data_IF_000679266886
#
_entry.id   IF_000679266886
#
_cell.length_a   1.000
_cell.length_b   1.000
_cell.length_c   1.000
_cell.angle_alpha   90.00
_cell.angle_beta   90.00
_cell.angle_gamma   90.00
#
_symmetry.space_group_name_H-M   'P 1'
#
loop_
_entity.id
_entity.type
_entity.pdbx_description
1 polymer ?
#
# COMPACT_ATOMS: atom_id res chain seq x y z
N UNK A 1 -15.88 -16.21 -45.56
CA UNK A 1 -16.62 -17.40 -45.84
C UNK A 1 -17.20 -17.15 -47.18
N UNK A 2 -17.41 -15.71 -47.60
CA UNK A 2 -18.43 -16.19 -48.78
C UNK A 2 -17.93 -16.76 -50.59
N UNK A 3 -16.73 -15.88 -51.14
CA UNK A 3 -15.85 -16.77 -51.99
C UNK A 3 -15.56 -17.54 -51.95
N UNK A 4 -14.99 -18.43 -51.17
CA UNK A 4 -15.07 -20.31 -50.80
C UNK A 4 -15.95 -21.01 -51.31
N UNK A 5 -17.52 -20.55 -50.66
CA UNK A 5 -18.93 -21.38 -51.02
C UNK A 5 -19.26 -21.31 -52.78
N UNK A 6 -19.51 -20.05 -53.18
CA UNK A 6 -19.50 -19.68 -54.12
C UNK A 6 -18.65 -20.66 -55.31
N UNK A 7 -17.30 -21.05 -55.64
CA UNK A 7 -16.51 -21.33 -56.33
C UNK A 7 -16.88 -23.20 -55.80
N UNK A 8 -17.42 -23.65 -54.60
CA UNK A 8 -18.17 -25.08 -54.41
C UNK A 8 -19.23 -25.44 -55.15
N UNK A 9 -19.90 -24.52 -55.58
CA UNK A 9 -21.30 -24.23 -56.09
C UNK A 9 -20.84 -24.93 -57.94
N UNK A 10 -20.55 -24.14 -58.62
CA UNK A 10 -19.76 -24.37 -59.73
C UNK A 10 -19.18 -25.56 -60.37
N UNK A 11 -18.15 -26.48 -59.32
CA UNK A 11 -17.35 -27.11 -59.37
C UNK A 11 -18.78 -29.07 -59.37
N UNK A 12 -19.59 -28.68 -58.65
CA UNK A 12 -20.53 -29.77 -58.25
C UNK A 12 -21.41 -29.59 -59.08
N UNK A 13 -21.88 -28.50 -60.23
CA UNK A 13 -22.58 -28.71 -60.99
C UNK A 13 -21.58 -29.30 -62.04
N UNK A 14 -20.39 -28.52 -62.68
CA UNK A 14 -19.81 -29.53 -63.78
C UNK A 14 -19.51 -31.08 -63.51
N UNK A 15 -19.47 -31.72 -62.46
CA UNK A 15 -19.05 -33.12 -61.93
C UNK A 15 -20.74 -33.66 -62.24
N UNK A 16 -21.75 -33.24 -61.77
CA UNK A 16 -22.85 -34.11 -62.00
C UNK A 16 -23.25 -34.48 -63.47
N UNK A 17 -22.95 -32.69 -64.22
CA UNK A 17 -23.21 -32.93 -65.76
C UNK A 17 -22.63 -33.84 -66.54
N UNK A 18 -21.04 -33.94 -66.46
CA UNK A 18 -20.45 -35.14 -67.03
C UNK A 18 -20.29 -36.29 -66.58
N UNK A 19 -21.28 -36.43 -65.28
CA UNK A 19 -21.73 -38.04 -64.65
C UNK A 19 -22.55 -38.60 -65.58
N UNK A 20 -23.50 -37.48 -66.03
CA UNK A 20 -24.73 -37.71 -66.92
C UNK A 20 -24.04 -38.69 -68.22
N UNK A 21 -23.49 -38.32 -68.99
CA UNK A 21 -23.08 -38.36 -70.75
C UNK A 21 -21.75 -39.25 -70.66
N UNK A 22 -21.42 -39.87 -69.07
CA UNK A 22 -20.41 -40.94 -69.03
C UNK A 22 -20.83 -42.39 -69.49
N UNK A 23 -20.52 -43.20 -70.11
CA UNK A 23 -20.84 -44.78 -70.41
C UNK A 23 -20.73 -45.48 -68.78
N UNK A 24 -21.22 -46.26 -69.09
CA UNK A 24 -21.43 -47.29 -67.76
C UNK A 24 -20.21 -47.44 -66.89
N UNK A 25 -19.31 -48.26 -67.51
CA UNK A 25 -17.80 -48.05 -67.01
C UNK A 25 -17.18 -46.80 -66.37
N UNK A 26 -17.14 -45.90 -67.22
CA UNK A 26 -17.00 -44.78 -66.51
C UNK A 26 -17.49 -43.75 -65.41
N UNK A 27 -18.66 -44.45 -65.43
CA UNK A 27 -19.22 -43.99 -63.84
C UNK A 27 -19.34 -44.84 -62.95
N UNK A 28 -19.28 -45.85 -63.20
CA UNK A 28 -18.52 -46.79 -62.23
C UNK A 28 -17.10 -46.26 -61.06
N UNK A 29 -16.07 -46.10 -62.74
CA UNK A 29 -14.53 -45.56 -61.92
C UNK A 29 -14.84 -44.41 -61.64
N UNK A 30 -15.50 -43.35 -61.75
CA UNK A 30 -15.65 -42.27 -61.20
C UNK A 30 -16.52 -42.02 -59.82
N UNK A 31 -17.59 -42.81 -59.43
CA UNK A 31 -18.27 -43.62 -58.37
C UNK A 31 -17.46 -44.70 -57.29
N UNK A 32 -16.35 -44.90 -57.62
CA UNK A 32 -14.92 -45.34 -56.67
C UNK A 32 -14.20 -44.52 -56.32
N UNK A 33 -13.91 -43.97 -57.17
CA UNK A 33 -12.87 -42.44 -57.18
C UNK A 33 -13.51 -41.88 -55.65
N UNK A 34 -14.48 -41.28 -56.09
CA UNK A 34 -15.52 -40.25 -55.41
C UNK A 34 -15.45 -40.81 -53.90
N UNK A 35 -15.95 -42.34 -53.40
CA UNK A 35 -15.92 -43.31 -52.45
C UNK A 35 -14.91 -42.70 -51.75
N UNK A 36 -13.68 -42.83 -52.13
CA UNK A 36 -12.40 -42.78 -51.98
C UNK A 36 -11.76 -41.83 -51.27
N UNK A 37 -12.15 -40.55 -52.52
CA UNK A 37 -11.64 -39.36 -52.12
C UNK A 37 -12.72 -38.65 -50.90
N UNK A 38 -14.13 -39.22 -51.12
CA UNK A 38 -14.90 -38.64 -49.90
C UNK A 38 -14.71 -38.84 -48.10
N UNK A 39 -13.55 -40.49 -48.21
CA UNK A 39 -13.37 -40.80 -47.35
C UNK A 39 -12.20 -39.96 -46.82
N UNK A 40 -11.25 -39.79 -47.63
CA UNK A 40 -10.18 -38.96 -47.55
C UNK A 40 -10.31 -37.90 -46.77
N UNK A 41 -11.25 -36.94 -47.77
CA UNK A 41 -12.24 -36.19 -46.77
C UNK A 41 -12.49 -36.02 -45.46
N UNK A 42 -13.26 -36.53 -45.45
CA UNK A 42 -14.03 -37.05 -44.18
C UNK A 42 -13.06 -37.57 -43.16
N UNK A 43 -11.52 -38.40 -43.46
CA UNK A 43 -10.70 -38.65 -42.41
C UNK A 43 -9.42 -37.11 -42.26
N UNK A 44 -9.00 -36.51 -43.10
CA UNK A 44 -9.03 -35.36 -42.82
C UNK A 44 -9.46 -34.35 -42.00
N UNK A 45 -11.09 -34.42 -42.12
CA UNK A 45 -11.79 -33.44 -41.31
C UNK A 45 -11.78 -34.19 -40.03
N UNK A 46 -11.94 -35.35 -39.83
CA UNK A 46 -11.61 -36.59 -38.58
C UNK A 46 -10.23 -36.17 -37.93
N UNK A 47 -9.48 -36.15 -38.67
CA UNK A 47 -7.72 -35.70 -37.81
C UNK A 47 -8.25 -34.15 -37.57
N UNK A 48 -8.37 -33.02 -38.19
CA UNK A 48 -8.35 -31.53 -37.86
C UNK A 48 -9.06 -31.65 -36.64
N UNK A 49 -10.14 -32.37 -36.69
CA UNK A 49 -11.16 -31.87 -35.45
C UNK A 49 -10.75 -32.90 -33.75
N UNK A 50 -10.00 -34.08 -34.43
CA UNK A 50 -9.14 -34.46 -33.41
C UNK A 50 -8.18 -33.51 -32.88
N UNK A 51 -7.18 -32.86 -33.79
CA UNK A 51 -5.66 -31.98 -33.43
C UNK A 51 -6.54 -30.88 -32.70
N UNK A 52 -7.66 -30.06 -33.53
CA UNK A 52 -8.50 -28.98 -32.63
C UNK A 52 -8.99 -29.24 -31.60
N UNK A 53 -9.51 -30.69 -30.65
CA UNK A 53 -10.07 -31.20 -29.66
C UNK A 53 -8.47 -31.54 -29.15
N UNK A 54 -7.30 -31.84 -29.27
CA UNK A 54 -6.23 -31.96 -28.83
C UNK A 54 -5.94 -30.89 -28.03
N UNK A 55 -6.15 -29.70 -29.29
CA UNK A 55 -5.20 -28.20 -29.36
C UNK A 55 -6.30 -27.51 -28.16
N UNK A 56 -7.68 -27.70 -28.06
CA UNK A 56 -8.52 -27.15 -27.41
C UNK A 56 -8.32 -27.83 -25.60
N UNK A 57 -8.12 -29.45 -25.52
CA UNK A 57 -7.82 -29.84 -24.81
C UNK A 57 -6.73 -29.68 -23.68
N UNK A 58 -5.65 -29.34 -24.80
CA UNK A 58 -3.94 -28.54 -24.42
C UNK A 58 -3.96 -27.36 -23.96
N UNK A 59 -5.04 -27.17 -24.52
CA UNK A 59 -5.44 -25.16 -24.34
C UNK A 59 -5.92 -25.52 -22.85
N UNK A 60 -7.27 -26.37 -22.81
CA UNK A 60 -8.18 -26.11 -21.53
C UNK A 60 -7.49 -27.09 -20.72
N UNK A 61 -6.51 -27.65 -20.89
CA UNK A 61 -5.38 -28.30 -19.76
C UNK A 61 -4.56 -27.01 -19.60
N UNK A 62 -4.37 -25.96 -20.01
CA UNK A 62 -4.40 -24.44 -18.82
C UNK A 62 -4.78 -25.25 -17.67
N UNK A 63 -4.25 -26.20 -16.83
CA UNK A 63 -4.06 -26.06 -15.44
C UNK A 63 -4.75 -24.96 -14.86
N UNK A 64 -5.22 -24.79 -13.84
CA UNK A 64 -5.72 -24.21 -12.75
C UNK A 64 -4.55 -23.41 -12.49
N UNK A 65 -4.31 -22.18 -13.06
CA UNK A 65 -2.89 -22.02 -12.79
C UNK A 65 -2.45 -22.01 -11.13
N UNK A 66 -1.72 -22.81 -10.75
CA UNK A 66 -1.96 -23.26 -9.08
C UNK A 66 -0.88 -21.97 -8.75
N UNK A 67 -1.29 -21.28 -7.61
CA UNK A 67 -0.24 -20.51 -6.88
C UNK A 67 0.91 -21.35 -6.97
N UNK A 68 2.15 -19.80 -7.35
CA UNK A 68 3.61 -20.22 -7.50
C UNK A 68 4.47 -20.68 -5.87
N UNK A 69 4.65 -21.33 -5.24
CA UNK A 69 5.27 -21.87 -3.92
C UNK A 69 6.28 -21.13 -4.21
N UNK A 70 6.81 -20.01 -3.37
CA UNK A 70 7.87 -19.70 -3.02
C UNK A 70 9.44 -20.66 -2.19
N UNK A 71 9.47 -21.74 -2.70
CA UNK A 71 10.24 -22.65 -1.79
C UNK A 71 11.60 -22.50 -1.57
N UNK A 72 12.31 -21.74 -1.91
CA UNK A 72 13.78 -20.91 -1.74
C UNK A 72 13.61 -19.98 -0.31
N UNK A 73 12.46 -19.19 -0.34
CA UNK A 73 12.77 -18.75 1.19
C UNK A 73 12.24 -19.14 2.41
N UNK A 74 11.98 -20.78 2.24
CA UNK A 74 11.85 -21.78 3.56
C UNK A 74 13.46 -21.83 4.59
N UNK A 75 14.76 -21.54 3.82
CA UNK A 75 16.15 -21.77 4.07
C UNK A 75 15.99 -20.73 4.80
N UNK A 76 16.47 -20.33 6.20
CA UNK A 76 16.96 -19.08 7.27
C UNK A 76 18.29 -18.75 6.82
N UNK A 77 19.05 -19.33 6.17
CA UNK A 77 20.22 -19.05 6.22
C UNK A 77 20.84 -18.10 5.04
N UNK A 78 19.59 -18.44 4.09
CA UNK A 78 19.45 -17.00 2.66
C UNK A 78 19.07 -15.78 3.27
N UNK A 79 18.76 -15.74 4.91
CA UNK A 79 18.18 -14.22 4.77
C UNK A 79 19.43 -13.46 5.57
N UNK A 80 18.88 -12.16 4.89
CA UNK A 80 20.18 -11.04 5.65
C UNK A 80 19.31 -10.77 6.42
N UNK A 81 19.93 -10.10 7.68
CA UNK A 81 19.14 -9.51 9.30
C UNK A 81 19.97 -8.20 9.42
N UNK A 82 19.45 -7.94 9.92
CA UNK A 82 19.78 -5.93 10.32
C UNK A 82 18.76 -5.42 11.58
N UNK A 83 19.31 -4.99 12.64
CA UNK A 83 18.79 -3.53 13.73
C UNK A 83 18.11 -4.52 14.55
N UNK A 84 18.57 -5.67 14.65
CA UNK A 84 18.27 -6.98 15.94
C UNK A 84 17.26 -7.81 15.51
N UNK A 85 16.68 -7.87 14.49
CA UNK A 85 16.01 -8.95 13.75
C UNK A 85 16.74 -10.04 13.60
N UNK A 86 15.33 -10.90 14.22
CA UNK A 86 16.14 -12.83 13.42
C UNK A 86 14.89 -12.93 12.76
N UNK A 87 15.72 -14.57 12.19
CA UNK A 87 15.04 -15.46 11.62
C UNK A 87 15.42 -16.69 11.27
N UNK A 88 14.09 -17.69 12.05
CA UNK A 88 15.24 -19.33 12.22
C UNK A 88 14.01 -20.22 11.54
N UNK A 89 14.14 -21.52 11.51
CA UNK A 89 13.41 -22.33 11.26
C UNK A 89 12.16 -22.17 12.16
N UNK A 90 11.36 -22.47 11.98
CA UNK A 90 9.99 -23.43 13.40
C UNK A 90 10.09 -24.50 13.08
N UNK A 91 9.32 -25.31 14.06
CA UNK A 91 9.39 -26.48 14.91
C UNK A 91 8.86 -27.74 13.43
N UNK A 92 8.21 -26.93 12.52
CA UNK A 92 7.90 -28.12 11.17
C UNK A 92 8.83 -27.23 10.27
N UNK A 93 8.90 -28.32 9.06
CA UNK A 93 9.23 -27.94 7.96
C UNK A 93 8.55 -26.94 7.14
N UNK A 94 9.32 -26.15 6.15
CA UNK A 94 8.24 -24.87 5.84
C UNK A 94 7.70 -23.86 6.67
N UNK A 95 8.00 -23.81 7.99
CA UNK A 95 7.70 -22.94 8.22
C UNK A 95 8.93 -21.89 9.54
N UNK A 96 8.85 -20.48 9.16
CA UNK A 96 10.11 -19.32 9.38
C UNK A 96 9.00 -19.00 10.56
N UNK A 97 10.23 -18.71 11.81
CA UNK A 97 10.26 -17.63 12.94
C UNK A 97 10.91 -16.60 13.07
N UNK A 98 10.00 -15.41 12.97
CA UNK A 98 11.00 -14.68 12.55
C UNK A 98 10.56 -13.61 14.09
N UNK A 99 11.64 -12.61 14.47
CA UNK A 99 11.87 -12.01 15.35
C UNK A 99 11.86 -10.36 14.84
N UNK A 100 11.10 -9.53 14.85
CA UNK A 100 11.41 -7.65 15.09
C UNK A 100 11.70 -7.47 16.31
N UNK A 101 11.47 -5.74 16.33
CA UNK A 101 11.76 -4.78 15.34
C UNK A 101 13.54 -5.72 14.75
N UNK A 102 13.31 -4.47 13.48
CA UNK A 102 14.08 -4.46 12.41
C UNK A 102 13.94 -4.95 11.11
N UNK A 103 15.01 -5.56 10.58
CA UNK A 103 14.66 -5.68 8.74
C UNK A 103 15.14 -7.44 8.64
N UNK A 104 14.51 -8.45 7.96
CA UNK A 104 14.68 -9.55 7.87
C UNK A 104 14.35 -9.43 5.87
N UNK A 105 15.43 -9.63 4.86
CA UNK A 105 15.23 -9.69 3.74
C UNK A 105 15.91 -10.84 3.42
N UNK A 106 15.41 -11.23 1.93
CA UNK A 106 15.79 -12.68 1.04
C UNK A 106 15.74 -12.27 -0.64
N UNK A 107 16.76 -11.68 -1.00
CA UNK A 107 16.52 -12.33 -2.58
C UNK A 107 16.48 -13.63 -2.72
N UNK A 108 15.83 -14.02 -4.19
CA UNK A 108 15.72 -14.92 -4.93
C UNK A 108 15.63 -15.19 -6.40
N UNK A 109 16.71 -15.96 -7.10
CA UNK A 109 16.73 -16.31 -8.27
C UNK A 109 16.10 -17.30 -8.96
N UNK A 110 15.00 -17.10 -9.58
CA UNK A 110 14.77 -18.08 -10.62
C UNK A 110 14.88 -17.72 -11.77
N UNK A 111 15.10 -19.10 -12.47
CA UNK A 111 16.01 -19.02 -13.84
C UNK A 111 14.61 -18.57 -14.62
N UNK A 112 14.85 -17.76 -16.06
CA UNK A 112 14.30 -16.88 -17.01
C UNK A 112 12.68 -17.93 -17.02
N UNK A 113 12.65 -18.79 -17.49
CA UNK A 113 11.16 -19.34 -17.44
C UNK A 113 10.08 -20.01 -16.07
N UNK A 114 10.35 -19.50 -15.17
CA UNK A 114 9.77 -19.61 -14.08
C UNK A 114 9.57 -18.47 -13.61
N UNK A 115 10.21 -17.53 -13.94
CA UNK A 115 9.73 -16.24 -14.04
C UNK A 115 8.90 -15.56 -15.00
N UNK A 116 8.92 -16.25 -15.98
CA UNK A 116 7.22 -16.45 -17.06
C UNK A 116 5.84 -16.73 -16.48
N UNK A 117 6.33 -17.46 -15.46
CA UNK A 117 5.06 -17.89 -14.78
C UNK A 117 4.64 -17.19 -13.71
N UNK A 118 5.24 -16.05 -13.87
CA UNK A 118 5.04 -15.19 -12.33
C UNK A 118 4.21 -13.77 -13.44
N UNK A 119 4.02 -13.53 -14.45
CA UNK A 119 3.61 -12.91 -15.77
C UNK A 119 2.00 -12.74 -15.15
N UNK A 120 1.08 -13.85 -14.69
CA UNK A 120 -0.30 -13.41 -14.36
C UNK A 120 -0.99 -13.80 -12.93
N UNK A 121 0.32 -13.60 -12.26
CA UNK A 121 0.41 -13.40 -11.11
C UNK A 121 0.19 -12.50 -10.16
N UNK A 122 -1.06 -11.66 -9.24
CA UNK A 122 -1.48 -10.45 -8.82
C UNK A 122 -1.33 -10.37 -7.53
N UNK A 123 -0.41 -10.84 -6.71
CA UNK A 123 -0.19 -10.91 -5.23
C UNK A 123 0.89 -12.05 -4.58
N UNK A 124 0.68 -11.69 -3.45
CA UNK A 124 1.08 -12.59 -2.54
C UNK A 124 0.13 -13.27 -1.25
N UNK A 125 0.23 -14.64 -1.12
CA UNK A 125 -0.03 -15.30 -0.26
C UNK A 125 0.86 -15.99 1.01
N UNK A 126 0.44 -16.15 2.01
CA UNK A 126 0.85 -16.83 3.59
C UNK A 126 0.22 -17.01 4.26
N UNK A 127 0.10 -18.01 5.28
CA UNK A 127 -0.35 -17.96 6.52
C UNK A 127 0.81 -17.45 7.78
N UNK A 128 0.17 -16.74 8.71
CA UNK A 128 0.92 -16.29 9.79
C UNK A 128 0.37 -16.35 11.02
N UNK A 129 0.67 -16.24 12.30
CA UNK A 129 0.27 -16.70 13.36
C UNK A 129 1.33 -15.54 14.34
N UNK A 130 0.97 -14.81 15.50
CA UNK A 130 1.28 -13.83 16.35
C UNK A 130 2.10 -14.74 17.39
N UNK A 131 2.14 -14.05 18.17
CA UNK A 131 2.97 -14.34 19.69
C UNK A 131 1.65 -14.21 20.99
N UNK A 132 0.56 -14.13 20.24
CA UNK A 132 -0.65 -14.10 21.01
C UNK A 132 -1.28 -12.31 21.35
N UNK A 133 -0.40 -11.58 20.80
CA UNK A 133 -0.71 -9.94 20.65
C UNK A 133 -0.97 -9.80 18.92
N UNK A 134 -1.76 -8.98 18.93
CA UNK A 134 -2.28 -8.24 18.34
C UNK A 134 -1.51 -6.96 17.38
N UNK A 135 -0.35 -7.13 15.89
CA UNK A 135 0.19 -6.66 15.82
C UNK A 135 0.08 -5.86 14.28
N UNK A 136 0.97 -4.92 13.70
CA UNK A 136 0.84 -4.98 12.28
C UNK A 136 2.26 -5.01 11.93
N UNK A 137 2.32 -6.17 10.69
CA UNK A 137 3.52 -6.55 10.31
C UNK A 137 3.85 -5.62 9.15
N UNK A 138 5.27 -5.10 8.83
CA UNK A 138 5.32 -4.60 7.51
C UNK A 138 5.83 -5.72 6.68
N UNK A 139 5.43 -5.24 5.96
CA UNK A 139 5.79 -6.83 4.79
C UNK A 139 6.72 -5.94 3.53
N UNK A 140 7.43 -6.42 2.79
CA UNK A 140 8.19 -5.61 1.61
C UNK A 140 8.54 -6.71 0.58
N UNK A 141 8.14 -6.69 -0.36
CA UNK A 141 9.14 -7.07 -2.14
C UNK A 141 10.04 -6.42 -2.70
N UNK A 142 10.64 -7.24 -3.14
CA UNK A 142 11.58 -6.16 -4.15
C UNK A 142 11.78 -6.73 -5.55
N UNK A 143 11.63 -5.82 -6.41
CA UNK A 143 12.01 -5.92 -7.76
C UNK A 143 13.09 -5.43 -8.49
N UNK A 144 13.82 -5.73 -9.97
CA UNK A 144 14.96 -5.57 -9.91
C UNK A 144 16.49 -5.35 -9.59
N UNK A 145 16.55 -6.65 -9.04
CA UNK A 145 17.87 -6.31 -8.10
C UNK A 145 17.62 -5.47 -7.05
N UNK A 146 16.28 -5.30 -6.08
CA UNK A 146 16.31 -5.14 -4.92
C UNK A 146 16.15 -2.91 -5.21
N UNK A 147 16.30 -2.86 -6.34
CA UNK A 147 16.19 -1.18 -7.10
C UNK A 147 14.99 -1.02 -6.46
N UNK A 148 13.63 -1.69 -6.80
CA UNK A 148 12.15 -1.25 -6.57
C UNK A 148 12.33 -1.70 -5.36
N UNK A 149 11.75 -1.20 -4.37
CA UNK A 149 11.45 -1.35 -3.03
C UNK A 149 9.33 -1.01 -2.41
N UNK A 150 8.79 -2.33 -2.25
CA UNK A 150 7.73 -1.57 -1.98
C UNK A 150 7.21 -2.71 -0.43
N UNK A 151 6.43 -1.98 0.10
CA UNK A 151 5.83 -1.96 1.32
C UNK A 151 4.41 -1.87 1.40
N UNK A 152 4.07 -2.61 2.69
CA UNK A 152 2.64 -2.65 2.94
C UNK A 152 3.01 -3.42 4.61
N UNK A 153 1.71 -3.27 5.50
CA UNK A 153 1.47 -3.68 6.54
C UNK A 153 0.56 -4.47 6.78
N UNK A 154 0.75 -5.55 7.39
CA UNK A 154 -0.15 -6.81 7.32
C UNK A 154 -0.72 -6.94 8.77
N UNK A 155 -2.28 -6.49 9.64
CA UNK A 155 -2.76 -7.21 10.44
C UNK A 155 -2.21 -8.89 11.16
N UNK A 156 -1.55 -9.10 11.88
CA UNK A 156 -1.60 -10.22 12.83
C UNK A 156 -2.35 -10.59 13.92
N UNK A 157 -3.07 -11.21 14.25
CA UNK A 157 -3.85 -11.19 15.90
C UNK A 157 -3.79 -12.27 16.19
N UNK A 158 -3.75 -12.89 17.53
CA UNK A 158 -3.25 -13.41 18.50
C UNK A 158 -2.33 -14.40 18.66
N UNK A 159 -2.44 -15.89 18.49
CA UNK A 159 -1.89 -17.08 17.77
C UNK A 159 -2.43 -18.01 16.69
N UNK A 160 -3.33 -17.95 16.44
CA UNK A 160 -3.68 -18.74 15.55
C UNK A 160 -3.21 -18.53 14.18
N UNK A 161 -3.31 -19.57 13.37
CA UNK A 161 -3.06 -19.36 12.17
C UNK A 161 -3.45 -18.38 11.08
N UNK A 162 -3.33 -17.40 10.39
CA UNK A 162 -4.06 -16.87 9.58
C UNK A 162 -3.69 -16.76 8.06
N UNK A 163 -5.06 -16.91 6.68
CA UNK A 163 -4.27 -16.75 5.68
C UNK A 163 -4.44 -14.90 5.55
N UNK A 164 -3.10 -14.43 4.98
CA UNK A 164 -2.86 -13.30 4.44
C UNK A 164 -2.85 -13.42 2.82
N UNK A 165 -3.41 -12.80 1.78
CA UNK A 165 -3.65 -12.46 0.92
C UNK A 165 -3.32 -10.48 1.08
N UNK A 166 -2.31 -10.11 -0.33
CA UNK A 166 -2.02 -9.04 -0.86
C UNK A 166 -2.33 -8.76 -2.11
N UNK A 167 -2.99 -7.65 -2.50
CA UNK A 167 -2.05 -7.03 -3.85
C UNK A 167 -1.36 -7.12 -4.36
N UNK A 168 -1.35 -6.39 -5.43
CA UNK A 168 0.24 -6.25 -6.02
C UNK A 168 0.31 -4.24 -5.69
N UNK A 169 -1.72 -4.47 -5.90
CA UNK A 169 -2.05 -2.28 -5.58
C UNK A 169 -2.06 -1.80 -4.01
N UNK A 170 -1.59 -2.76 -3.46
CA UNK A 170 -1.73 -2.57 -1.71
C UNK A 170 -0.26 -2.35 -1.58
N UNK A 171 0.75 -2.47 -2.35
CA UNK A 171 2.10 -2.42 -1.50
C UNK A 171 2.12 -0.84 -1.75
N UNK A 172 3.04 -0.09 -1.12
CA UNK A 172 3.55 1.25 -1.66
C UNK A 172 5.37 1.44 -1.88
N UNK A 173 5.29 2.48 -2.88
CA UNK A 173 6.87 2.15 -3.07
C UNK A 173 6.98 3.57 -2.47
N UNK A 174 7.92 3.20 -1.32
CA UNK A 174 8.75 4.66 -0.44
C UNK A 174 10.07 5.84 -1.59
N UNK A 175 10.48 4.59 -2.67
CA UNK A 175 11.28 5.21 -3.39
C UNK A 175 10.62 6.28 -4.48
N UNK A 176 10.96 7.54 -4.61
CA UNK A 176 10.44 8.51 -4.86
C UNK A 176 9.53 7.93 -7.01
N UNK A 177 9.87 6.85 -7.19
CA UNK A 177 9.83 6.06 -8.13
C UNK A 177 8.36 5.97 -8.46
N UNK A 178 7.04 6.36 -8.74
CA UNK A 178 5.59 5.90 -9.07
C UNK A 178 5.12 4.66 -9.75
N UNK A 179 6.27 3.96 -10.00
CA UNK A 179 5.88 2.59 -10.92
C UNK A 179 4.56 1.95 -10.14
N UNK A 180 3.95 1.33 -10.73
CA UNK A 180 3.02 0.37 -10.13
C UNK A 180 3.77 -1.07 -10.40
N UNK A 181 2.79 -2.12 -9.24
CA UNK A 181 3.64 -3.29 -9.77
C UNK A 181 2.50 -4.30 -11.10
N UNK A 182 3.05 -4.59 -11.75
CA UNK A 182 2.31 -5.02 -12.80
C UNK A 182 1.47 -4.75 -13.80
N UNK A 183 1.56 -3.24 -13.84
CA UNK A 183 0.79 -2.39 -14.88
C UNK A 183 1.58 -2.27 -16.16
N UNK A 184 1.14 -1.78 -17.53
CA UNK A 184 0.97 -1.61 -18.52
C UNK A 184 2.37 -0.38 -18.36
N UNK A 185 2.67 0.46 -17.61
CA UNK A 185 3.87 0.81 -17.60
C UNK A 185 4.36 0.85 -16.40
N UNK A 186 4.37 0.02 -15.44
CA UNK A 186 4.81 -0.57 -14.47
C UNK A 186 5.63 -1.72 -14.22
N UNK A 187 6.40 -1.86 -13.15
CA UNK A 187 7.45 -3.10 -13.14
C UNK A 187 6.55 -4.37 -13.06
N UNK A 188 7.35 -4.88 -14.19
CA UNK A 188 6.99 -6.23 -14.37
C UNK A 188 6.77 -7.02 -13.02
N UNK A 189 6.01 -8.46 -13.10
CA UNK A 189 5.86 -9.39 -11.47
C UNK A 189 7.22 -10.23 -12.18
N UNK A 190 7.49 -10.57 -13.59
CA UNK A 190 8.37 -11.34 -13.49
C UNK A 190 9.83 -10.93 -13.20
N UNK A 191 10.00 -9.92 -12.54
CA UNK A 191 10.92 -8.93 -12.03
C UNK A 191 10.91 -9.22 -11.01
N UNK A 192 10.17 -9.64 -10.40
CA UNK A 192 10.01 -10.14 -8.32
C UNK A 192 11.18 -11.11 -8.12
N UNK A 193 12.10 -10.49 -7.09
CA UNK A 193 13.21 -10.93 -6.94
C UNK A 193 13.22 -11.43 -5.22
N UNK A 194 12.42 -10.78 -4.35
CA UNK A 194 12.50 -11.03 -3.03
C UNK A 194 11.33 -10.36 -2.10
N UNK A 195 11.55 -11.17 -1.01
CA UNK A 195 10.32 -10.55 0.02
C UNK A 195 11.98 -10.23 1.21
N UNK A 196 10.49 -9.70 2.12
CA UNK A 196 11.68 -9.23 3.42
C UNK A 196 10.02 -8.77 4.45
N UNK A 197 10.94 -8.83 5.73
CA UNK A 197 9.63 -8.17 7.05
C UNK A 197 10.46 -7.49 7.72
N UNK A 198 9.61 -6.93 8.55
CA UNK A 198 10.00 -5.77 9.22
C UNK A 198 10.59 -4.51 8.41
N UNK A 199 10.90 -3.00 8.81
CA UNK A 199 10.93 -1.92 8.27
C UNK A 199 12.45 -1.72 9.14
N UNK A 200 13.00 -0.13 8.78
CA UNK A 200 13.87 1.06 9.28
C UNK A 200 13.44 1.81 10.79
N UNK A 201 11.99 1.22 11.40
CA UNK A 201 11.19 1.64 12.45
C UNK A 201 11.76 0.75 13.53
N UNK A 202 12.27 1.95 14.43
CA UNK A 202 12.58 1.16 15.88
C UNK A 202 11.75 1.96 17.30
N UNK A 203 10.88 2.90 16.59
CA UNK A 203 10.36 4.06 17.60
C UNK A 203 8.82 3.79 16.61
N UNK A 204 7.63 3.30 17.83
CA UNK A 204 5.99 3.67 17.61
C UNK A 204 5.58 4.89 18.13
N UNK A 205 4.95 5.01 18.37
CA UNK A 205 3.72 6.44 18.74
C UNK A 205 4.73 7.23 19.70
N UNK A 206 4.72 8.47 19.59
CA UNK A 206 4.95 9.46 20.73
C UNK A 206 6.79 9.29 20.73
N UNK A 207 7.20 8.62 20.21
CA UNK A 207 8.82 8.24 20.13
C UNK A 207 9.27 7.23 21.50
N UNK A 208 8.38 5.93 21.64
CA UNK A 208 8.28 5.41 22.10
C UNK A 208 9.28 4.09 21.37
N UNK A 209 10.31 2.99 22.01
CA UNK A 209 10.66 1.72 21.44
C UNK A 209 9.35 0.87 21.15
N UNK A 210 9.43 0.20 19.92
CA UNK A 210 8.76 -0.92 19.51
C UNK A 210 8.89 -2.31 20.64
N UNK A 211 7.80 -2.90 21.21
CA UNK A 211 8.53 -3.56 21.91
C UNK A 211 8.74 -4.77 21.18
N UNK A 212 9.56 -6.03 21.07
CA UNK A 212 10.07 -7.24 20.56
C UNK A 212 8.84 -7.86 20.54
N UNK A 213 8.35 -8.77 19.07
CA UNK A 213 7.23 -9.40 18.79
C UNK A 213 8.02 -10.68 17.91
N UNK A 214 7.42 -11.67 17.73
CA UNK A 214 7.36 -12.63 17.31
C UNK A 214 6.03 -13.55 16.23
N UNK A 215 6.43 -13.99 15.19
CA UNK A 215 5.43 -14.29 14.79
C UNK A 215 6.01 -15.68 13.77
N UNK A 216 4.89 -16.37 13.34
CA UNK A 216 5.41 -17.66 12.19
C UNK A 216 4.69 -17.46 11.08
N UNK A 217 5.59 -17.83 9.67
CA UNK A 217 4.98 -17.92 8.93
C UNK A 217 5.36 -18.67 7.76
N UNK A 218 4.36 -19.42 7.36
CA UNK A 218 4.25 -20.60 6.13
C UNK A 218 3.70 -20.34 5.14
N UNK A 219 3.58 -21.21 3.76
CA UNK A 219 3.20 -21.06 2.55
C UNK A 219 2.81 -20.22 2.01
N UNK A 220 4.30 -19.48 1.75
CA UNK A 220 4.85 -18.30 0.89
C UNK A 220 4.26 -18.57 -0.97
N UNK A 221 3.40 -18.12 -1.32
CA UNK A 221 3.23 -18.08 -2.81
C UNK A 221 2.70 -16.66 -3.45
N UNK A 222 3.15 -16.93 -4.75
CA UNK A 222 2.36 -16.09 -5.45
C UNK A 222 0.62 -16.68 -6.04
N UNK A 223 0.15 -15.56 -5.96
CA UNK A 223 -1.21 -15.74 -6.21
C UNK A 223 -1.62 -14.92 -7.43
N UNK A 224 -2.94 -15.78 -7.67
CA UNK A 224 -3.63 -14.92 -9.31
C UNK A 224 -4.33 -14.28 -8.78
N UNK A 225 -5.69 -14.29 -8.10
CA UNK A 225 -7.05 -13.53 -7.74
C UNK A 225 -6.98 -13.27 -6.16
N UNK A 226 -5.47 -12.24 -5.45
CA UNK A 226 -5.68 -11.77 -4.35
C UNK A 226 -7.09 -10.73 -4.50
N UNK A 227 -7.51 -10.25 -3.29
CA UNK A 227 -8.98 -9.29 -2.83
C UNK A 227 -7.75 -8.38 -2.64
N UNK A 228 -7.96 -7.17 -3.59
CA UNK A 228 -7.20 -5.64 -2.81
C UNK A 228 -7.66 -5.45 -1.59
N UNK A 229 -7.05 -5.16 -0.39
CA UNK A 229 -7.53 -4.35 0.46
C UNK A 229 -7.74 -3.43 0.84
N UNK A 230 -6.81 -2.36 0.27
CA UNK A 230 -7.18 -0.63 0.34
C UNK A 230 -7.95 -0.33 -1.34
N UNK A 231 -9.48 0.05 -0.86
CA UNK A 231 -10.23 0.36 -1.99
C UNK A 231 -11.11 2.06 -1.24
N UNK A 232 -9.88 3.11 -2.16
CA UNK A 232 -10.38 4.31 -1.97
C UNK A 232 -11.49 4.73 -1.91
N UNK A 233 -12.22 4.81 -0.85
CA UNK A 233 -13.76 5.05 -0.81
C UNK A 233 -13.57 6.90 -0.70
N UNK A 234 -14.79 7.34 -1.47
CA UNK A 234 -15.35 8.69 -1.59
C UNK A 234 -16.46 9.08 -0.75
N UNK A 235 -15.87 9.78 0.59
CA UNK A 235 -16.71 10.37 1.32
C UNK A 235 -16.20 11.74 1.61
N UNK A 236 -16.93 12.56 2.35
CA UNK A 236 -17.42 13.87 2.99
C UNK A 236 -17.24 13.79 4.26
N UNK A 237 -15.72 14.70 4.80
CA UNK A 237 -15.56 14.61 6.32
C UNK A 237 -16.14 15.80 6.80
N UNK A 238 -16.70 15.47 7.82
CA UNK A 238 -17.20 16.75 8.58
C UNK A 238 -16.43 17.71 9.02
N UNK A 239 -16.69 18.96 9.21
CA UNK A 239 -15.85 20.20 9.58
C UNK A 239 -15.18 19.77 10.88
N UNK A 240 -14.30 20.52 10.98
CA UNK A 240 -13.35 20.42 12.50
C UNK A 240 -14.35 21.54 13.85
N UNK A 241 -15.46 22.19 13.26
CA UNK A 241 -16.45 23.11 13.51
C UNK A 241 -17.50 22.00 14.63
N UNK A 242 -17.83 20.98 13.72
CA UNK A 242 -18.45 20.19 14.53
C UNK A 242 -17.99 18.98 15.69
N UNK A 243 -16.66 19.13 15.83
CA UNK A 243 -16.27 18.39 17.00
C UNK A 243 -15.61 19.27 18.05
N UNK A 244 -15.95 20.74 18.01
CA UNK A 244 -16.24 22.09 18.64
C UNK A 244 -17.51 21.87 19.29
N UNK A 245 -18.28 21.29 18.52
CA UNK A 245 -19.90 21.49 19.06
C UNK A 245 -19.93 19.92 19.64
N UNK A 246 -19.58 18.99 19.81
CA UNK A 246 -19.68 17.60 20.50
C UNK A 246 -18.52 18.22 21.83
N UNK A 247 -17.57 18.55 21.91
CA UNK A 247 -16.85 19.69 23.01
C UNK A 247 -17.17 20.64 23.77
N UNK A 248 -18.34 21.17 22.96
CA UNK A 248 -19.46 22.28 23.95
C UNK A 248 -20.62 21.50 24.20
N UNK A 249 -21.39 20.55 24.22
CA UNK A 249 -22.08 19.31 24.07
C UNK A 249 -21.52 18.46 25.21
N UNK A 250 -19.92 18.61 26.27
CA UNK A 250 -19.63 17.56 26.52
C UNK A 250 -19.59 16.19 26.51
N UNK A 251 -19.68 15.81 24.88
CA UNK A 251 -19.97 14.52 24.55
C UNK A 251 -18.39 13.79 24.15
N UNK A 252 -18.11 12.15 24.65
CA UNK A 252 -16.69 11.98 24.63
C UNK A 252 -16.55 12.07 23.14
N UNK A 253 -14.46 13.04 23.13
CA UNK A 253 -13.69 13.37 21.68
C UNK A 253 -12.74 12.70 21.79
N UNK A 254 -12.35 12.34 20.56
CA UNK A 254 -10.99 11.54 20.57
C UNK A 254 -10.26 12.39 19.45
N UNK A 255 -9.00 13.03 19.66
CA UNK A 255 -8.27 13.70 18.90
C UNK A 255 -6.70 12.85 18.57
N UNK A 256 -6.92 12.93 17.04
CA UNK A 256 -5.24 12.30 17.26
C UNK A 256 -4.08 13.54 15.86
N UNK A 257 -2.93 13.25 17.26
CA UNK A 257 -2.11 14.28 16.34
C UNK A 257 -1.39 13.37 15.97
N UNK A 258 -1.15 13.32 13.96
CA UNK A 258 -0.12 12.84 13.33
C UNK A 258 1.04 13.49 12.85
N UNK A 259 1.76 12.76 12.50
CA UNK A 259 2.86 14.01 12.19
C UNK A 259 4.75 13.25 12.35
N UNK A 260 5.37 13.71 12.22
CA UNK A 260 6.77 13.15 12.67
C UNK A 260 6.94 13.77 13.74
N UNK A 261 8.59 13.77 14.14
CA UNK A 261 9.54 14.34 14.86
C UNK A 261 8.64 15.61 15.86
N UNK A 262 8.43 16.00 15.26
CA UNK A 262 7.36 17.68 16.01
C UNK A 262 6.37 16.99 16.44
N UNK A 263 5.29 16.55 15.91
CA UNK A 263 4.30 15.88 16.26
C UNK A 263 4.77 14.62 17.74
N UNK A 264 5.72 14.19 17.35
CA UNK A 264 6.18 13.04 18.26
C UNK A 264 6.53 13.65 19.52
N UNK A 265 6.98 14.81 19.77
CA UNK A 265 7.66 15.51 21.08
C UNK A 265 9.05 14.99 21.05
N UNK A 266 10.38 14.98 19.80
CA UNK A 266 11.09 14.80 19.78
C UNK A 266 11.96 15.53 21.20
N UNK A 267 12.77 15.38 22.12
CA UNK A 267 13.25 15.87 23.04
C UNK A 267 12.06 16.46 24.15
N UNK A 268 11.09 16.51 24.19
CA UNK A 268 9.80 17.07 25.18
C UNK A 268 8.70 15.65 25.21
N UNK A 269 8.92 15.34 26.48
CA UNK A 269 7.92 13.67 26.46
C UNK A 269 6.76 14.56 27.31
N UNK A 270 6.62 14.07 28.52
CA UNK A 270 5.28 14.78 29.11
C UNK A 270 4.55 15.90 28.95
N UNK A 271 5.54 16.83 28.22
CA UNK A 271 5.16 18.33 27.86
C UNK A 271 5.00 18.78 26.56
N UNK A 272 4.78 17.48 25.23
CA UNK A 272 4.66 17.91 24.12
C UNK A 272 3.05 18.44 24.03
N UNK A 273 3.18 18.90 22.75
CA UNK A 273 2.20 20.05 22.77
C UNK A 273 0.77 19.12 22.68
N UNK A 274 0.89 17.97 22.23
CA UNK A 274 -1.08 17.13 22.49
C UNK A 274 -1.58 16.58 23.64
N UNK A 275 -0.33 16.78 24.72
CA UNK A 275 -0.67 16.50 25.77
C UNK A 275 -1.35 17.76 26.38
N UNK A 276 -0.39 19.22 26.62
CA UNK A 276 -0.73 19.98 26.71
C UNK A 276 -1.90 20.48 26.19
N UNK A 277 -2.48 20.48 25.00
CA UNK A 277 -4.12 20.61 23.95
C UNK A 277 -4.78 19.68 25.00
N UNK A 278 -4.43 18.64 25.41
CA UNK A 278 -5.46 17.86 25.86
C UNK A 278 -6.03 18.26 27.51
N UNK A 279 -5.21 18.93 28.01
CA UNK A 279 -5.21 19.73 29.37
C UNK A 279 -6.17 20.76 29.56
N UNK A 280 -5.61 21.70 28.41
CA UNK A 280 -6.24 22.96 28.28
C UNK A 280 -7.52 23.05 27.60
N UNK A 281 -7.71 21.60 26.74
CA UNK A 281 -9.61 21.22 26.07
C UNK A 281 -9.94 20.95 27.57
N UNK A 282 -9.95 19.98 28.21
CA UNK A 282 -11.05 19.78 29.23
C UNK A 282 -10.82 20.56 30.38
N UNK A 283 -9.84 21.22 31.25
CA UNK A 283 -9.86 22.28 31.69
C UNK A 283 -10.91 23.73 31.12
N UNK A 284 -11.03 23.93 29.95
CA UNK A 284 -12.03 24.81 29.15
C UNK A 284 -12.85 24.32 29.13
N UNK A 285 -13.46 23.34 28.37
CA UNK A 285 -14.77 22.52 28.02
C UNK A 285 -15.23 22.09 29.81
N UNK A 286 -14.01 21.92 30.98
CA UNK A 286 -14.98 21.54 31.98
C UNK A 286 -15.44 20.19 32.24
N UNK A 287 -14.77 19.14 31.32
CA UNK A 287 -15.19 17.54 31.42
C UNK A 287 -14.00 16.52 31.01
N UNK A 288 -13.80 15.90 31.12
CA UNK A 288 -12.67 14.82 31.11
C UNK A 288 -12.48 13.94 30.00
N UNK A 289 -13.50 13.83 29.18
CA UNK A 289 -13.95 13.01 28.12
C UNK A 289 -13.62 13.28 26.53
N UNK A 290 -12.41 14.29 27.10
CA UNK A 290 -11.68 14.79 26.00
C UNK A 290 -10.33 13.85 25.76
N UNK A 291 -10.09 12.96 24.90
CA UNK A 291 -8.63 12.40 24.86
C UNK A 291 -7.80 12.98 23.57
N UNK A 292 -6.38 13.70 23.70
CA UNK A 292 -5.50 13.47 22.41
C UNK A 292 -4.75 12.66 23.07
N UNK A 293 -4.33 12.23 21.73
CA UNK A 293 -3.71 11.13 21.48
C UNK A 293 -2.37 11.51 20.11
N UNK A 294 -1.01 11.08 20.78
CA UNK A 294 0.15 11.87 19.89
C UNK A 294 0.24 10.09 18.65
N UNK A 295 0.00 9.89 17.63
CA UNK A 295 0.13 9.21 16.57
C UNK A 295 1.24 9.46 15.98
N UNK A 296 2.18 10.23 16.01
CA UNK A 296 3.07 10.61 15.25
C UNK A 296 4.93 9.44 16.01
N UNK A 297 5.60 9.94 14.91
CA UNK A 297 6.84 8.91 14.93
C UNK A 297 7.86 9.71 14.39
N UNK A 298 8.88 9.83 15.41
CA UNK A 298 10.31 11.02 14.93
C UNK A 298 11.22 10.39 13.72
N UNK A 299 11.70 11.62 12.32
CA UNK A 299 11.90 10.84 11.15
C UNK A 299 11.26 10.24 10.41
N UNK A 300 9.75 10.60 10.57
CA UNK A 300 8.34 9.98 9.67
C UNK A 300 8.52 11.03 8.71
N UNK A 301 8.25 10.63 7.36
CA UNK A 301 8.04 11.66 6.20
C UNK A 301 6.23 11.11 5.71
N UNK A 302 5.43 11.51 4.62
CA UNK A 302 4.38 12.05 4.31
C UNK A 302 3.90 10.07 4.37
N UNK A 303 5.58 9.86 3.01
CA UNK A 303 5.06 8.15 2.45
C UNK A 303 5.25 7.49 3.74
N UNK A 304 5.67 7.34 5.26
CA UNK A 304 5.32 6.84 5.88
C UNK A 304 4.29 6.66 6.91
N UNK A 305 3.61 7.82 6.94
CA UNK A 305 2.31 7.87 7.34
C UNK A 305 1.24 7.35 6.60
N UNK A 306 1.53 7.23 5.08
CA UNK A 306 0.76 7.15 4.39
C UNK A 306 0.29 5.02 4.49
N UNK A 307 1.61 4.60 4.35
CA UNK A 307 1.92 3.00 5.06
C UNK A 307 1.43 2.65 6.19
N UNK A 308 1.14 3.34 6.99
CA UNK A 308 0.99 3.39 8.55
C UNK A 308 -0.90 3.52 8.45
N UNK A 309 -1.34 4.17 7.72
CA UNK A 309 -2.97 4.51 7.43
C UNK A 309 -3.98 3.87 7.78
N UNK A 310 -3.85 2.35 7.34
CA UNK A 310 -4.38 0.86 7.98
C UNK A 310 -4.42 1.08 9.47
N UNK A 311 -2.76 0.81 9.78
CA UNK A 311 -2.59 0.67 11.35
C UNK A 311 -3.46 1.38 11.79
N UNK A 312 -3.21 2.72 11.79
CA UNK A 312 -3.61 3.89 12.57
C UNK A 312 -4.99 4.56 13.21
N UNK A 313 -6.01 3.91 11.20
CA UNK A 313 -7.23 4.31 11.21
C UNK A 313 -8.10 3.05 10.79
N UNK A 314 -8.12 1.78 10.93
CA UNK A 314 -8.79 1.23 10.92
C UNK A 314 -9.57 0.18 11.76
N UNK A 315 -9.23 0.42 12.54
CA UNK A 315 -9.45 0.25 14.23
C UNK A 315 -10.97 0.55 14.26
N UNK A 316 -11.85 -0.20 15.28
CA UNK A 316 -13.39 0.24 15.84
C UNK A 316 -13.85 1.79 16.00
N UNK A 317 -12.71 2.11 16.82
CA UNK A 317 -12.74 3.50 17.16
C UNK A 317 -12.40 4.44 16.83
N UNK A 318 -13.20 5.17 15.88
CA UNK A 318 -12.56 6.42 15.10
C UNK A 318 -12.42 7.25 15.73
N UNK A 319 -11.40 8.07 15.77
CA UNK A 319 -10.64 9.99 16.09
C UNK A 319 -12.19 10.74 15.00
N UNK A 320 -12.46 11.59 16.09
CA UNK A 320 -13.54 12.79 15.76
C UNK A 320 -12.51 13.79 15.17
N UNK A 321 -11.48 14.06 15.41
CA UNK A 321 -10.31 14.76 14.69
C UNK A 321 -9.32 14.06 14.40
N UNK A 322 -8.96 14.61 13.10
CA UNK A 322 -7.38 14.14 13.11
C UNK A 322 -6.71 15.67 12.68
N UNK A 323 -5.28 15.95 13.53
CA UNK A 323 -4.55 17.05 13.46
C UNK A 323 -3.53 16.16 12.39
N UNK A 324 -2.69 16.92 10.87
CA UNK A 324 -2.00 16.22 10.40
C UNK A 324 -0.60 17.88 10.31
N UNK A 325 0.51 17.44 10.88
CA UNK A 325 1.54 18.49 10.90
C UNK A 325 2.72 17.62 10.25
N UNK A 326 3.28 17.51 9.10
CA UNK A 326 4.13 16.56 8.13
C UNK A 326 4.65 17.25 6.99
N UNK A 327 6.01 17.01 7.05
CA UNK A 327 7.07 17.65 5.35
C UNK A 327 8.47 17.63 5.89
N UNK A 328 9.21 18.33 7.37
CA UNK A 328 9.97 18.36 7.38
C UNK A 328 11.36 17.44 7.32
N UNK A 329 10.47 16.15 7.27
CA UNK A 329 11.58 15.07 6.61
C UNK A 329 11.55 14.40 5.42
N UNK A 330 10.36 15.26 4.71
CA UNK A 330 10.08 14.93 3.76
C UNK A 330 11.36 15.54 3.02
N UNK A 331 11.40 17.10 3.26
CA UNK A 331 12.70 18.22 2.61
C UNK A 331 14.18 17.71 3.00
N UNK A 332 14.28 17.38 4.10
CA UNK A 332 15.22 16.99 4.62
C UNK A 332 15.89 15.41 3.54
N UNK A 333 14.87 14.55 3.26
CA UNK A 333 15.28 13.22 2.35
C UNK A 333 15.22 13.81 0.79
N UNK A 334 15.08 15.53 1.04
CA UNK A 334 14.91 15.86 -1.03
C UNK A 334 14.19 15.87 -1.66
N UNK A 335 12.51 15.24 -1.15
CA UNK A 335 11.39 14.86 -2.01
C UNK A 335 10.99 16.06 -2.84
N UNK A 336 10.66 15.94 -4.00
CA UNK A 336 10.14 16.90 -4.75
C UNK A 336 8.94 16.86 -4.47
N UNK A 337 8.41 18.85 -4.20
CA UNK A 337 6.97 19.25 -3.33
C UNK A 337 5.82 18.55 -3.75
N UNK A 338 6.03 18.09 -5.36
CA UNK A 338 5.12 17.50 -6.18
C UNK A 338 4.56 16.06 -5.31
N UNK A 339 6.03 14.77 -5.30
CA UNK A 339 5.52 13.75 -4.65
C UNK A 339 4.74 13.80 -3.29
N UNK A 340 5.67 15.10 -2.44
CA UNK A 340 4.97 15.08 -1.37
C UNK A 340 3.80 15.91 -1.03
N UNK A 341 3.08 16.62 -2.83
CA UNK A 341 1.45 16.85 -2.47
C UNK A 341 1.01 15.58 -3.25
N UNK A 342 1.18 14.57 -3.66
CA UNK A 342 0.71 13.09 -4.16
C UNK A 342 0.68 12.70 -2.76
N UNK A 343 1.56 12.51 -2.02
CA UNK A 343 1.99 11.41 -1.07
C UNK A 343 0.93 12.02 0.36
N UNK A 344 0.56 13.46 0.48
CA UNK A 344 -0.47 13.63 1.66
C UNK A 344 -1.74 13.70 1.12
N UNK A 345 -1.98 13.55 -0.52
CA UNK A 345 -3.25 13.19 -0.82
C UNK A 345 -3.51 12.10 -0.72
N UNK A 346 -3.08 10.72 -0.55
CA UNK A 346 -3.10 9.54 -0.56
C UNK A 346 -3.73 9.63 0.78
N UNK A 347 -2.45 10.00 1.58
CA UNK A 347 -2.67 9.53 2.95
C UNK A 347 -3.85 10.39 3.40
N UNK A 348 -4.69 11.68 3.07
CA UNK A 348 -5.92 12.09 3.08
C UNK A 348 -7.34 10.89 2.53
N UNK A 349 -6.92 10.58 1.68
CA UNK A 349 -7.76 9.44 0.93
C UNK A 349 -7.79 8.16 1.89
N UNK A 350 -6.48 7.80 2.23
CA UNK A 350 -6.38 6.65 3.03
C UNK A 350 -7.43 6.81 4.80
N UNK A 351 -7.39 7.81 5.13
CA UNK A 351 -8.07 8.48 6.37
C UNK A 351 -9.07 8.52 5.84
N UNK A 352 -9.88 8.97 5.20
CA UNK A 352 -10.96 9.17 4.48
C UNK A 352 -12.06 8.20 4.62
N UNK A 353 -11.16 6.63 4.00
CA UNK A 353 -11.28 5.01 3.75
C UNK A 353 -11.52 4.74 4.72
N UNK A 354 -10.69 4.45 5.64
CA UNK A 354 -10.12 3.76 7.21
C UNK A 354 -11.56 4.23 8.30
N UNK A 355 -11.58 5.65 7.81
CA UNK A 355 -12.68 6.10 8.90
C UNK A 355 -13.94 6.07 8.40
N UNK A 356 -14.59 5.53 7.67
CA UNK A 356 -15.41 5.64 7.23
C UNK A 356 -16.20 7.02 6.76
N UNK A 357 -15.29 7.99 6.66
CA UNK A 357 -15.75 9.12 6.22
C UNK A 357 -15.74 10.03 7.56
N UNK A 358 -15.48 9.46 8.99
CA UNK A 358 -16.24 9.74 10.17
C UNK A 358 -15.84 10.99 10.68
N UNK A 359 -14.35 11.22 10.44
CA UNK A 359 -13.18 12.07 10.98
C UNK A 359 -12.77 13.29 10.63
N UNK A 360 -12.93 14.16 11.09
CA UNK A 360 -12.93 15.70 10.84
C UNK A 360 -11.29 15.67 10.60
N UNK A 361 -10.48 16.19 9.30
CA UNK A 361 -9.27 16.51 9.40
C UNK A 361 -8.80 18.00 9.15
N UNK A 362 -7.94 18.42 10.34
CA UNK A 362 -7.55 19.83 10.78
C UNK A 362 -6.12 19.91 9.48
N UNK A 363 -5.72 20.32 8.77
CA UNK A 363 -3.87 20.69 7.88
C UNK A 363 -3.58 21.53 9.33
N UNK A 364 -1.92 21.30 9.45
CA UNK A 364 -1.44 22.16 9.50
C UNK A 364 -0.28 22.15 8.79
N UNK A 365 0.14 23.55 7.90
CA UNK A 365 1.21 23.54 7.19
C UNK A 365 2.46 23.26 7.65
N UNK A 366 3.16 22.73 7.05
CA UNK A 366 4.78 22.49 7.79
C UNK A 366 4.99 23.59 7.96
N UNK A 367 5.67 23.36 9.41
CA UNK A 367 5.79 24.37 10.55
C UNK A 367 7.47 24.60 10.11
N UNK A 368 8.20 26.38 9.84
CA UNK A 368 9.50 26.89 9.56
C UNK A 368 10.17 26.08 10.88
N UNK A 369 10.87 26.00 10.51
CA UNK A 369 12.43 25.84 11.62
C UNK A 369 13.30 27.22 11.79
N UNK A 370 14.61 26.80 12.55
CA UNK A 370 15.53 27.96 12.44
C UNK A 370 16.57 27.90 10.90
N UNK A 371 17.22 29.15 10.72
CA UNK A 371 18.48 29.02 9.81
C UNK A 371 17.74 28.58 8.56
N UNK A 372 18.32 28.16 8.09
CA UNK A 372 18.09 27.39 6.82
C UNK A 372 16.54 26.33 6.75
N UNK A 373 15.94 25.90 7.78
CA UNK A 373 14.51 25.38 7.94
C UNK A 373 13.88 26.69 7.79
N UNK A 374 14.11 27.94 8.20
CA UNK A 374 12.93 28.76 8.17
C UNK A 374 12.06 28.99 6.70
N UNK A 375 12.81 28.62 5.79
CA UNK A 375 12.62 29.27 4.03
C UNK A 375 12.46 27.78 3.40
N UNK A 376 12.95 27.03 4.11
CA UNK A 376 13.23 25.68 2.71
C UNK A 376 11.52 24.77 3.56
N UNK A 377 11.10 25.46 4.15
CA UNK A 377 9.51 24.78 4.90
C UNK A 377 8.56 25.21 3.52
N UNK A 378 9.03 26.55 3.00
CA UNK A 378 8.05 27.35 2.17
C UNK A 378 6.92 26.63 1.30
N UNK A 379 7.88 26.20 0.95
CA UNK A 379 6.93 25.46 -0.66
C UNK A 379 6.10 24.07 -0.21
N UNK A 380 6.32 23.59 0.62
CA UNK A 380 5.72 22.37 1.64
C UNK A 380 4.61 22.91 2.04
N UNK A 381 4.32 23.86 3.16
CA UNK A 381 3.64 24.60 3.49
C UNK A 381 2.42 25.23 2.83
N UNK A 382 2.91 26.08 1.09
CA UNK A 382 2.19 25.95 0.36
C UNK A 382 1.66 25.01 -0.13
N UNK A 383 2.41 23.93 -0.34
CA UNK A 383 1.43 22.95 -0.82
C UNK A 383 0.12 22.04 0.13
N UNK A 384 0.72 22.41 1.32
CA UNK A 384 -0.09 21.54 2.56
C UNK A 384 -1.84 22.88 2.05
N UNK A 385 -1.23 24.43 2.30
CA UNK A 385 -2.29 25.48 1.57
C UNK A 385 -3.19 24.94 0.58
N UNK A 386 -2.67 24.48 -0.79
CA UNK A 386 -3.61 24.39 -1.52
C UNK A 386 -3.84 22.73 -1.81
N UNK A 387 -3.55 21.92 -1.04
CA UNK A 387 -4.66 20.78 -0.79
C UNK A 387 -5.75 21.05 0.42
N UNK A 388 -5.51 22.03 1.47
CA UNK A 388 -6.38 21.94 2.31
C UNK A 388 -7.54 22.80 1.04
N UNK A 389 -7.59 23.88 0.06
CA UNK A 389 -8.22 24.55 -0.35
C UNK A 389 -8.76 23.54 -1.81
N UNK A 390 -7.93 22.81 -2.14
CA UNK A 390 -8.52 22.10 -3.52
C UNK A 390 -9.61 21.03 -2.63
N UNK A 391 -8.88 20.55 -1.68
CA UNK A 391 -10.36 19.49 -0.85
C UNK A 391 -11.29 20.18 -0.21
N UNK A 392 -11.41 21.45 0.25
CA UNK A 392 -12.22 21.94 1.11
C UNK A 392 -12.11 21.31 2.20
N UNK A 393 -11.19 21.35 2.82
CA UNK A 393 -10.49 20.66 3.86
C UNK A 393 -10.43 22.08 5.10
N UNK A 394 -10.40 22.08 6.62
CA UNK A 394 -10.35 22.75 7.45
C UNK A 394 -8.67 22.87 7.56
N UNK A 395 -8.14 24.21 7.35
CA UNK A 395 -6.69 24.46 7.83
C UNK A 395 -6.48 25.48 8.97
N UNK A 396 -5.71 24.95 10.08
CA UNK A 396 -5.38 25.98 10.52
C UNK A 396 -3.72 26.40 10.31
N UNK A 397 -3.20 27.79 10.23
CA UNK A 397 -2.09 28.32 9.18
C UNK A 397 -1.13 28.56 10.34
N UNK A 398 -0.81 27.78 11.41
CA UNK A 398 0.32 27.85 12.73
C UNK A 398 1.93 27.84 11.73
N UNK A 399 1.95 27.43 10.33
CA UNK A 399 3.45 28.11 9.89
C UNK A 399 3.63 29.33 9.69
N UNK A 400 2.34 30.35 9.31
CA UNK A 400 2.82 31.54 9.58
C UNK A 400 2.22 31.81 11.06
N UNK A 401 2.04 31.75 11.83
CA UNK A 401 2.09 32.16 13.23
C UNK A 401 3.46 32.15 13.70
N UNK A 402 4.13 30.84 13.17
CA UNK A 402 5.70 30.50 13.74
C UNK A 402 6.40 31.78 12.88
N UNK A 403 6.45 31.91 11.42
CA UNK A 403 6.95 32.36 10.55
C UNK A 403 6.87 34.41 11.15
N UNK A 404 5.77 34.62 11.55
CA UNK A 404 5.66 36.13 12.25
C UNK A 404 6.50 36.07 13.53
N UNK A 405 7.24 34.95 14.22
CA UNK A 405 7.73 35.79 15.25
C UNK A 405 9.14 35.96 14.26
N UNK A 406 9.82 37.43 15.46
CA UNK A 406 10.83 37.96 15.07
C UNK A 406 12.11 36.32 15.14
N UNK A 407 13.14 36.64 14.57
CA UNK A 407 14.33 35.97 14.66
C UNK A 407 14.95 35.56 15.87
N UNK A 408 15.32 37.05 16.47
CA UNK A 408 15.80 37.02 17.74
C UNK A 408 15.00 36.15 19.19
N UNK A 409 13.78 35.93 19.05
CA UNK A 409 12.83 35.16 19.38
C UNK A 409 12.91 34.08 19.38
N UNK A 410 12.42 34.02 18.01
CA UNK A 410 12.50 32.31 17.79
C UNK A 410 13.41 31.61 18.52
N UNK A 411 14.79 31.77 18.56
CA UNK A 411 15.55 30.38 19.27
C UNK A 411 14.96 30.02 20.58
N UNK A 412 14.41 30.68 21.25
CA UNK A 412 13.34 30.19 22.99
C UNK A 412 12.47 28.96 22.47
N UNK A 413 12.18 28.94 21.27
CA UNK A 413 10.83 27.75 21.06
C UNK A 413 11.51 26.99 20.26
N UNK A 414 13.43 26.52 20.34
CA UNK A 414 13.60 25.52 19.88
C UNK A 414 14.39 25.13 20.50
N UNK A 415 14.89 23.39 20.66
CA UNK A 415 15.85 22.58 21.29
C UNK A 415 17.51 23.43 20.99
N UNK A 416 18.02 23.67 22.24
CA UNK A 416 19.68 23.89 22.18
C UNK A 416 20.27 23.00 21.05
N UNK A 417 20.75 23.97 19.72
CA UNK A 417 21.55 23.23 18.45
C UNK A 417 20.60 22.73 17.89
N UNK A 418 19.04 22.83 17.90
CA UNK A 418 18.65 21.84 17.05
C UNK A 418 18.03 23.25 15.88
N UNK A 419 17.91 22.97 14.63
CA UNK A 419 17.16 23.80 14.17
C UNK A 419 15.58 23.53 13.42
N UNK A 420 14.84 22.51 13.83
CA UNK A 420 14.07 22.14 13.78
C UNK A 420 12.75 21.74 15.09
N UNK A 421 13.35 21.39 16.25
CA UNK A 421 12.72 20.82 17.02
C UNK A 421 12.11 21.47 18.05
N UNK A 422 10.65 21.59 18.35
CA UNK A 422 10.68 22.89 19.39
C UNK A 422 10.87 22.25 20.74
N UNK A 423 11.21 23.23 21.58
CA UNK A 423 11.86 23.03 23.15
C UNK A 423 10.34 23.14 23.63
N UNK A 424 10.19 23.31 24.67
CA UNK A 424 9.18 23.27 26.02
C UNK A 424 8.31 24.23 25.52
N UNK A 425 8.77 25.50 25.43
CA UNK A 425 8.24 26.48 25.06
C UNK A 425 7.85 26.83 24.09
N UNK A 426 8.84 26.04 22.74
CA UNK A 426 7.51 25.79 21.09
C UNK A 426 6.66 25.31 21.13
N UNK A 427 6.89 23.36 22.10
CA UNK A 427 5.10 22.78 22.32
C UNK A 427 4.20 23.52 23.13
N UNK A 428 4.20 24.24 24.12
CA UNK A 428 3.69 25.18 24.94
C UNK A 428 3.11 26.16 23.22
N UNK A 429 3.77 27.05 22.76
CA UNK A 429 3.42 28.03 22.40
C UNK A 429 2.73 26.91 20.83
N UNK A 430 2.64 25.98 20.40
CA UNK A 430 1.55 25.33 19.18
C UNK A 430 0.81 24.64 20.53
N UNK A 431 0.40 24.32 21.76
CA UNK A 431 -0.68 23.69 21.96
C UNK A 431 -1.29 24.95 22.05
N UNK A 432 -1.00 26.53 22.95
CA UNK A 432 -1.57 27.58 22.74
C UNK A 432 -2.94 27.95 22.06
N UNK A 433 -1.61 27.79 20.48
CA UNK A 433 -2.58 28.64 19.29
C UNK A 433 -3.50 27.48 18.80
N UNK A 434 -3.38 26.32 18.89
CA UNK A 434 -3.89 25.08 18.21
C UNK A 434 -5.20 25.16 19.35
N UNK A 435 -5.33 25.10 20.76
CA UNK A 435 -5.87 25.41 21.72
C UNK A 435 -7.58 26.81 21.62
N UNK A 436 -6.25 27.85 21.16
CA UNK A 436 -6.73 29.18 20.60
C UNK A 436 -8.18 29.05 19.63
N UNK A 437 -7.38 28.10 18.55
CA UNK A 437 -8.29 27.60 17.53
C UNK A 437 -9.83 26.48 17.99
N UNK A 438 -9.52 25.74 18.62
CA UNK A 438 -10.38 24.84 18.82
C UNK A 438 -11.11 25.04 19.98
N UNK A 439 -11.48 26.52 20.57
CA UNK A 439 -11.78 27.06 21.74
C UNK A 439 -13.13 28.05 21.08
N UNK A 440 -12.98 27.88 20.01
CA UNK A 440 -14.13 28.94 19.11
C UNK A 440 -15.54 28.23 19.07
#
# INVERSE_FOLDING_TARGET
>A
MDKANRQRGNAMEIFQRNKSNANMETKMIISKCYRKISFLIRYWKLTQKITFIIMVFICSLNISAADFELKALYDPKGWHKSLGASIAAGDEAGILKVKLPGTVIRTIAYPWHIRESFLNKKGLAFKIRGDGKDHYIPVRVFFLNTHFRYYTYVPVKGNDWQEIQIAWDDFLCLNDSSFEIGGGHGIPVSAFCGLGFGDRWQLTYANTPVSPFTFEVKDLRLVENPIPRYRRKKFKTPAVASVIEKMKKRQPVLIYCHGDSITAGTNVKEKRYANLLQNELSKYYGYDAITVKTIAVGGATSYDLQLWAEKDFSGTVKPDLVTICVGANDINQARPTLSFKASVNDLLDRIITYTDGKTSILLIPTLPGQMWHRNLMDDYAKAIREIALDRNLDLYDLAKDVADIPEKDLKSFFCRNDTLHPSLSGHQFISEKLFSFLKK
#
